data_IF_091168427090
#
_entry.id   IF_091168427090
#
_cell.length_a   1.000
_cell.length_b   1.000
_cell.length_c   1.000
_cell.angle_alpha   90.00
_cell.angle_beta   90.00
_cell.angle_gamma   90.00
#
_symmetry.space_group_name_H-M   'P 1'
#
loop_
_entity.id
_entity.type
_entity.pdbx_description
1 polymer ?
#
# COMPACT_ATOMS: atom_id res chain seq x y z
N UNK A 1 -20.38 -13.24 7.44
CA UNK A 1 -19.71 -12.00 7.71
C UNK A 1 -18.25 -12.22 8.50
N UNK A 2 -18.12 -13.20 9.25
CA UNK A 2 -16.71 -13.83 10.23
C UNK A 2 -16.24 -14.11 9.01
N UNK A 3 -15.94 -15.30 8.76
CA UNK A 3 -15.39 -16.02 7.38
C UNK A 3 -14.64 -15.49 6.65
N UNK A 4 -15.47 -14.51 6.20
CA UNK A 4 -15.15 -13.20 5.18
C UNK A 4 -13.87 -12.26 5.40
N UNK A 5 -13.96 -11.93 7.02
CA UNK A 5 -13.11 -11.53 7.81
C UNK A 5 -11.49 -11.73 7.72
N UNK A 6 -11.87 -13.32 8.47
CA UNK A 6 -10.40 -13.98 8.28
C UNK A 6 -9.90 -14.08 6.67
N UNK A 7 -10.67 -14.59 5.97
CA UNK A 7 -10.02 -14.86 4.50
C UNK A 7 -9.12 -13.48 3.96
N UNK A 8 -10.00 -12.38 4.99
CA UNK A 8 -9.77 -10.91 4.26
C UNK A 8 -8.48 -10.88 4.96
N UNK A 9 -8.01 -11.15 5.97
CA UNK A 9 -6.45 -11.32 6.98
C UNK A 9 -5.51 -12.07 5.79
N UNK A 10 -6.02 -13.00 5.67
CA UNK A 10 -5.04 -13.93 5.11
C UNK A 10 -4.69 -13.55 3.69
N UNK A 11 -5.43 -13.08 2.90
CA UNK A 11 -5.65 -12.73 1.97
C UNK A 11 -4.59 -10.83 2.06
N UNK A 12 -4.92 -10.29 2.90
CA UNK A 12 -4.05 -8.97 3.31
C UNK A 12 -2.08 -9.19 3.72
N UNK A 13 -2.37 -10.49 5.09
CA UNK A 13 -0.63 -10.90 4.53
C UNK A 13 -0.31 -11.43 3.42
N UNK A 14 -0.93 -11.99 2.43
CA UNK A 14 0.16 -12.39 1.07
C UNK A 14 0.11 -11.10 0.12
N UNK A 15 -0.50 -10.25 0.32
CA UNK A 15 -0.77 -8.68 -0.58
C UNK A 15 0.87 -8.66 0.35
N UNK A 16 0.78 -8.11 1.28
CA UNK A 16 1.97 -7.31 1.98
C UNK A 16 3.40 -8.22 1.63
N UNK A 17 3.22 -10.19 1.34
CA UNK A 17 4.65 -10.23 1.17
C UNK A 17 4.93 -9.88 -0.18
N UNK A 18 3.26 -10.26 -1.06
CA UNK A 18 3.68 -9.72 -2.36
C UNK A 18 4.63 -8.71 -3.10
N UNK A 19 3.80 -7.48 -2.54
CA UNK A 19 4.28 -6.11 -2.34
C UNK A 19 5.23 -5.63 -2.17
N UNK A 20 6.07 -6.51 -0.86
CA UNK A 20 7.27 -6.31 -0.07
C UNK A 20 8.35 -6.61 -1.38
N UNK A 21 8.64 -7.27 -2.10
CA UNK A 21 9.04 -7.29 -3.20
C UNK A 21 9.33 -6.18 -4.11
N UNK A 22 8.71 -4.90 -4.36
CA UNK A 22 9.14 -3.97 -4.68
C UNK A 22 10.22 -3.19 -4.50
N UNK A 23 10.45 -3.06 -3.31
CA UNK A 23 11.60 -2.82 -3.10
C UNK A 23 13.07 -2.94 -3.99
N UNK A 24 13.00 -4.76 -3.77
CA UNK A 24 13.84 -5.30 -4.40
C UNK A 24 13.78 -4.71 -6.10
N UNK A 25 12.98 -4.79 -6.27
CA UNK A 25 12.24 -3.98 -7.96
C UNK A 25 13.63 -2.59 -7.92
N UNK A 26 12.80 -2.13 -7.21
CA UNK A 26 13.10 -0.76 -7.37
C UNK A 26 14.63 -0.44 -7.12
N UNK A 27 15.70 -1.30 -6.64
CA UNK A 27 17.42 -1.20 -6.62
C UNK A 27 17.42 -1.56 -7.96
N UNK A 28 17.22 -2.45 -8.79
CA UNK A 28 17.79 -2.85 -9.85
C UNK A 28 17.02 -1.91 -11.05
N UNK A 29 16.34 -1.16 -10.79
CA UNK A 29 15.85 0.01 -11.86
C UNK A 29 16.95 1.22 -11.63
N UNK A 30 18.01 1.30 -12.87
CA UNK A 30 19.20 1.95 -12.45
C UNK A 30 19.14 3.18 -13.38
N UNK A 31 18.44 3.46 -14.66
CA UNK A 31 18.41 4.60 -15.51
C UNK A 31 17.29 5.10 -15.93
N UNK A 32 16.69 4.66 -14.40
CA UNK A 32 15.01 5.39 -14.91
C UNK A 32 14.85 6.41 -13.72
N UNK A 33 14.83 8.07 -14.15
CA UNK A 33 14.20 8.96 -13.17
C UNK A 33 12.48 8.60 -12.18
N UNK A 34 12.34 8.99 -11.06
CA UNK A 34 11.21 9.13 -10.81
C UNK A 34 9.60 9.27 -11.34
N UNK A 35 10.34 10.39 -12.27
CA UNK A 35 8.46 10.30 -13.04
C UNK A 35 8.90 9.37 -14.09
N UNK A 36 9.58 9.17 -14.75
CA UNK A 36 9.83 8.00 -15.77
C UNK A 36 9.46 6.74 -14.80
N UNK A 37 9.85 6.25 -14.01
CA UNK A 37 9.28 5.11 -13.00
C UNK A 37 7.44 5.42 -13.05
N UNK A 38 7.18 6.37 -12.50
CA UNK A 38 6.21 6.32 -12.40
C UNK A 38 5.33 6.43 -13.54
N UNK A 39 5.56 7.07 -14.08
CA UNK A 39 5.25 6.89 -15.83
C UNK A 39 4.89 4.95 -16.09
N UNK A 40 5.79 4.49 -16.36
CA UNK A 40 5.82 3.19 -17.04
C UNK A 40 5.09 2.32 -16.04
N UNK A 41 5.50 2.68 -14.31
CA UNK A 41 4.87 1.41 -13.29
C UNK A 41 3.21 1.86 -13.71
N UNK A 42 2.52 3.12 -13.95
CA UNK A 42 1.23 3.38 -14.29
C UNK A 42 0.69 3.04 -15.59
N UNK A 43 0.97 3.13 -16.41
CA UNK A 43 0.50 2.67 -17.89
C UNK A 43 0.68 1.35 -17.77
N UNK A 44 1.40 0.68 -16.99
CA UNK A 44 1.58 -1.30 -16.65
C UNK A 44 0.23 -1.40 -16.30
N UNK A 45 0.24 -0.63 -14.99
CA UNK A 45 -1.18 -0.64 -13.96
C UNK A 45 -2.44 -0.71 -14.44
N UNK A 46 -2.46 0.44 -15.53
CA UNK A 46 -3.97 0.94 -16.21
C UNK A 46 -3.88 -0.19 -16.91
N UNK A 47 -3.15 -1.25 -17.68
CA UNK A 47 -3.08 -2.02 -18.94
C UNK A 47 -3.62 -3.11 -18.02
N UNK A 48 -3.16 -3.43 -17.13
CA UNK A 48 -3.60 -4.95 -16.25
C UNK A 48 -4.48 -4.64 -15.43
N UNK A 49 -4.95 -3.70 -15.07
CA UNK A 49 -6.60 -3.06 -14.38
C UNK A 49 -7.28 -2.93 -15.79
N UNK A 50 -7.29 -2.91 -16.64
CA UNK A 50 -7.92 -2.71 -18.14
C UNK A 50 -8.34 -4.06 -18.23
N UNK A 51 -7.43 -5.35 -18.64
CA UNK A 51 -7.50 -6.21 -18.73
C UNK A 51 -8.26 -6.92 -17.87
N UNK A 52 -8.30 -7.20 -16.53
CA UNK A 52 -9.10 -7.74 -15.41
C UNK A 52 -10.37 -6.94 -15.13
N UNK A 53 -10.87 -6.01 -15.75
CA UNK A 53 -12.07 -5.40 -15.46
C UNK A 53 -12.84 -5.85 -16.69
N UNK A 54 -12.15 -5.88 -17.81
CA UNK A 54 -12.86 -5.77 -18.85
C UNK A 54 -13.26 -7.58 -19.12
N UNK A 55 -12.45 -8.47 -18.49
CA UNK A 55 -12.48 -10.37 -18.18
C UNK A 55 -13.84 -10.27 -16.87
N UNK A 56 -13.34 -9.31 -15.96
CA UNK A 56 -14.60 -9.38 -14.78
C UNK A 56 -16.15 -8.73 -15.16
N UNK A 57 -16.02 -7.92 -15.83
CA UNK A 57 -17.22 -7.29 -16.16
C UNK A 57 -17.74 -7.52 -17.14
N UNK A 58 -17.21 -7.93 -18.46
CA UNK A 58 -17.47 -8.07 -19.74
C UNK A 58 -18.04 -6.98 -20.47
N UNK A 59 -19.43 -6.61 -20.68
CA UNK A 59 -19.95 -5.23 -21.53
C UNK A 59 -20.43 -5.03 -20.43
N UNK A 60 -20.16 -4.95 -19.11
CA UNK A 60 -20.72 -4.14 -18.04
C UNK A 60 -19.45 -3.06 -17.25
N UNK A 61 -18.47 -3.43 -18.30
CA UNK A 61 -17.29 -2.53 -17.81
C UNK A 61 -17.29 -1.27 -17.61
N UNK A 62 -17.86 -0.60 -18.58
CA UNK A 62 -18.47 0.98 -18.50
C UNK A 62 -19.45 1.55 -17.60
N UNK A 63 -20.54 0.60 -17.68
CA UNK A 63 -21.29 0.65 -16.59
C UNK A 63 -20.68 0.86 -14.96
N UNK A 64 -20.08 -0.12 -14.79
CA UNK A 64 -19.01 -0.17 -13.62
C UNK A 64 -18.56 1.25 -13.03
N UNK A 65 -17.36 1.47 -14.16
CA UNK A 65 -17.07 2.88 -14.40
C UNK A 65 -17.55 3.65 -14.01
N UNK A 66 -18.51 3.78 -14.27
CA UNK A 66 -19.90 4.93 -14.22
C UNK A 66 -20.42 5.12 -13.00
N UNK A 67 -20.56 3.76 -12.46
CA UNK A 67 -21.32 3.49 -11.24
C UNK A 67 -20.47 3.86 -9.85
N UNK A 68 -19.02 4.50 -9.96
CA UNK A 68 -18.35 4.54 -8.50
C UNK A 68 -18.55 5.86 -9.08
N UNK A 69 -18.81 7.08 -9.52
CA UNK A 69 -19.32 8.39 -9.62
C UNK A 69 -17.82 9.09 -9.05
N UNK A 70 -18.45 10.26 -8.60
CA UNK A 70 -17.65 11.06 -7.84
C UNK A 70 -16.50 10.72 -7.20
N UNK A 71 -17.21 10.10 -6.41
CA UNK A 71 -16.20 8.95 -5.11
C UNK A 71 -15.31 8.53 -5.66
N UNK A 72 -15.02 7.72 -6.97
CA UNK A 72 -14.52 6.92 -7.48
C UNK A 72 -13.28 7.66 -7.51
N UNK A 73 -13.90 8.92 -8.46
CA UNK A 73 -12.74 10.03 -9.27
C UNK A 73 -12.16 10.44 -7.64
N UNK A 74 -12.70 10.78 -6.62
CA UNK A 74 -11.90 11.24 -5.78
C UNK A 74 -10.97 10.29 -4.71
N UNK A 75 -11.25 9.17 -4.78
CA UNK A 75 -10.64 8.21 -4.05
C UNK A 75 -9.07 7.80 -5.07
N UNK A 76 -9.61 7.94 -6.55
CA UNK A 76 -8.81 7.86 -7.47
C UNK A 76 -7.60 8.78 -7.51
N UNK A 77 -7.92 9.95 -6.93
CA UNK A 77 -6.73 10.76 -6.94
C UNK A 77 -6.26 10.80 -6.06
N UNK A 78 -6.67 10.55 -4.80
CA UNK A 78 -6.00 10.10 -3.45
C UNK A 78 -5.25 9.44 -3.96
N UNK A 79 -5.27 8.64 -4.79
CA UNK A 79 -4.26 6.74 -5.00
C UNK A 79 -3.27 7.58 -5.71
N UNK A 80 -3.64 8.27 -6.61
CA UNK A 80 -2.34 9.24 -7.95
C UNK A 80 -1.58 9.51 -6.28
N UNK A 81 -1.92 10.65 -6.02
CA UNK A 81 -1.17 11.45 -5.09
C UNK A 81 -0.46 10.58 -4.19
N UNK A 82 -1.25 9.88 -3.59
CA UNK A 82 -0.28 8.84 -3.14
C UNK A 82 1.19 8.04 -3.50
N UNK A 83 0.43 7.44 -4.68
CA UNK A 83 2.06 6.94 -5.91
C UNK A 83 3.03 8.20 -5.97
N UNK A 84 2.42 8.77 -6.40
CA UNK A 84 3.24 10.43 -6.88
C UNK A 84 4.46 10.46 -5.44
N UNK A 85 3.79 10.84 -4.45
CA UNK A 85 4.82 10.84 -3.23
C UNK A 85 5.49 9.71 -2.77
N UNK A 86 4.91 8.54 -2.33
CA UNK A 86 5.41 7.70 -2.65
C UNK A 86 7.28 7.10 -2.94
N UNK A 87 6.92 7.83 -4.51
CA UNK A 87 8.48 7.57 -5.36
C UNK A 87 8.93 8.80 -4.98
N UNK A 88 8.71 10.06 -5.07
CA UNK A 88 9.27 11.60 -4.94
C UNK A 88 10.26 10.96 -3.40
N UNK A 89 9.36 10.73 -2.14
CA UNK A 89 10.32 10.12 -1.36
C UNK A 89 11.22 9.09 -0.91
N UNK A 90 11.08 8.16 -1.70
CA UNK A 90 12.12 7.24 -1.97
C UNK A 90 13.15 7.82 -2.66
N UNK A 91 13.08 8.87 -4.06
CA UNK A 91 14.43 9.34 -4.44
C UNK A 91 15.22 10.93 -4.25
N UNK A 92 14.23 11.08 -2.48
CA UNK A 92 14.52 12.48 -2.06
C UNK A 92 14.93 12.08 -0.47
N UNK A 93 14.82 10.97 -0.19
CA UNK A 93 15.18 10.75 1.13
C UNK A 93 15.82 9.44 1.90
N UNK A 94 16.30 8.91 2.64
CA UNK A 94 16.66 7.94 3.31
C UNK A 94 15.50 6.74 3.12
N UNK A 95 15.70 5.75 2.76
CA UNK A 95 14.52 4.63 2.76
C UNK A 95 14.54 4.43 4.43
N UNK A 96 15.56 4.28 5.50
CA UNK A 96 14.44 4.38 6.64
C UNK A 96 13.67 5.34 6.91
N UNK A 97 14.09 6.74 6.82
CA UNK A 97 13.26 7.90 6.93
C UNK A 97 11.69 7.85 6.09
N UNK A 98 11.50 7.42 4.74
CA UNK A 98 10.72 7.33 3.93
C UNK A 98 9.46 5.97 4.56
N UNK A 99 10.10 4.69 5.15
CA UNK A 99 9.48 3.99 5.92
C UNK A 99 8.77 3.88 7.03
N UNK A 100 9.35 4.68 8.06
CA UNK A 100 9.43 5.63 8.94
C UNK A 100 7.92 6.12 9.16
N UNK A 101 7.68 7.36 8.35
CA UNK A 101 6.73 8.08 8.16
C UNK A 101 5.58 7.50 7.52
N UNK A 102 5.92 6.62 6.60
CA UNK A 102 4.61 5.64 6.16
C UNK A 102 4.05 4.68 7.13
N UNK A 103 4.90 4.43 7.99
CA UNK A 103 4.43 3.17 9.15
C UNK A 103 3.41 4.19 9.91
N UNK A 104 3.36 5.41 10.23
CA UNK A 104 2.19 6.11 10.35
C UNK A 104 0.97 6.51 10.00
N UNK A 105 0.93 5.46 8.41
CA UNK A 105 -0.26 5.18 7.85
C UNK A 105 -1.49 4.97 8.20
N UNK A 106 -0.99 4.00 9.21
CA UNK A 106 -2.58 2.96 10.27
C UNK A 106 -2.92 3.78 10.99
N UNK A 107 -2.34 5.22 11.93
CA UNK A 107 -2.60 6.13 13.27
C UNK A 107 -3.14 6.84 12.14
N UNK A 108 -3.22 7.68 11.60
CA UNK A 108 -3.62 8.66 10.49
C UNK A 108 -4.72 7.68 9.97
N UNK A 109 -4.84 6.73 9.82
CA UNK A 109 -6.14 5.99 9.02
C UNK A 109 -6.87 5.88 10.33
N UNK A 110 -6.61 5.38 11.29
CA UNK A 110 -7.57 5.28 12.85
C UNK A 110 -7.85 6.49 12.98
N UNK A 111 -7.29 7.68 13.25
CA UNK A 111 -7.76 8.83 13.40
C UNK A 111 -8.90 9.92 12.55
N UNK A 112 -8.65 9.38 11.09
CA UNK A 112 -9.32 9.80 9.97
C UNK A 112 -11.09 9.05 10.29
N UNK A 113 -10.73 7.69 10.73
CA UNK A 113 -11.91 6.41 10.19
C UNK A 113 -12.38 6.88 11.86
N UNK A 114 -11.99 7.38 12.55
CA UNK A 114 -12.91 7.81 14.12
C UNK A 114 -13.64 9.21 13.97
N UNK A 115 -12.84 9.85 13.13
CA UNK A 115 -13.80 11.46 13.09
C UNK A 115 -14.36 11.35 11.77
N UNK A 116 -14.77 11.06 10.59
CA UNK A 116 -15.18 10.89 9.54
C UNK A 116 -15.84 9.65 9.72
N UNK A 117 -15.76 8.44 9.83
CA UNK A 117 -16.63 7.08 9.90
C UNK A 117 -17.48 6.44 11.26
N UNK A 118 -16.82 7.45 12.43
CA UNK A 118 -17.01 6.77 13.63
C UNK A 118 -16.62 5.44 14.11
N UNK A 119 -15.57 5.36 13.30
CA UNK A 119 -15.05 4.19 13.87
C UNK A 119 -14.15 4.16 14.67
N UNK A 120 -14.36 3.08 15.89
CA UNK A 120 -14.03 2.78 17.36
C UNK A 120 -13.12 1.85 17.20
N UNK A 121 -11.90 1.54 17.70
CA UNK A 121 -10.29 0.70 17.79
C UNK A 121 -10.47 0.17 19.42
N UNK A 122 -11.09 -0.90 19.39
CA UNK A 122 -10.73 -1.32 20.47
C UNK A 122 -8.81 -0.97 21.39
N UNK A 123 -8.88 -0.44 22.24
CA UNK A 123 -7.82 -0.27 23.35
C UNK A 123 -6.66 -1.20 23.11
N UNK A 124 -6.81 -2.85 22.85
CA UNK A 124 -6.36 -3.96 22.86
C UNK A 124 -5.25 -3.59 21.38
N UNK A 125 -5.98 -3.27 20.41
CA UNK A 125 -5.04 -3.33 19.01
C UNK A 125 -4.99 -1.55 18.78
N UNK A 126 -4.94 -0.71 19.52
CA UNK A 126 -4.33 0.29 19.53
C UNK A 126 -2.70 0.24 19.72
N UNK A 127 -3.27 -0.85 20.85
CA UNK A 127 -1.46 -1.36 21.72
C UNK A 127 -0.90 -1.98 20.89
N UNK A 128 -1.40 -3.21 19.95
CA UNK A 128 -0.71 -4.36 19.00
C UNK A 128 -0.14 -2.96 18.06
N UNK A 129 -0.85 -2.35 17.49
CA UNK A 129 -0.49 -1.38 16.20
C UNK A 129 0.62 -0.54 17.07
N UNK A 130 0.87 0.25 18.55
CA UNK A 130 1.99 0.44 18.98
C UNK A 130 2.97 -0.18 18.25
N UNK A 131 2.83 -1.31 19.11
CA UNK A 131 4.34 -2.41 19.20
C UNK A 131 4.47 -2.13 17.60
N UNK A 132 4.00 -2.90 17.11
CA UNK A 132 4.09 -2.67 15.30
C UNK A 132 5.09 -1.33 15.24
N UNK A 133 4.66 -0.38 15.45
CA UNK A 133 5.27 1.42 15.51
C UNK A 133 6.94 1.26 15.72
N UNK A 134 6.48 0.82 17.11
CA UNK A 134 7.97 0.32 18.04
C UNK A 134 8.91 -0.74 17.28
N UNK A 135 8.41 -1.62 16.65
CA UNK A 135 9.33 -2.54 15.82
C UNK A 135 9.70 -1.71 14.33
N UNK A 136 8.81 -0.62 14.28
CA UNK A 136 9.54 0.09 12.91
C UNK A 136 10.13 1.08 13.02
N UNK A 137 10.33 1.55 14.23
CA UNK A 137 11.27 2.53 14.89
C UNK A 137 12.56 2.47 15.46
N UNK A 138 12.73 0.39 16.10
CA UNK A 138 13.72 0.41 16.13
C UNK A 138 14.55 -0.27 14.57
N UNK A 139 13.70 -0.71 13.56
CA UNK A 139 14.32 -1.13 12.45
C UNK A 139 15.39 -0.22 11.63
N UNK A 140 14.65 1.21 11.57
CA UNK A 140 15.26 2.40 10.84
C UNK A 140 15.92 3.22 11.68
N UNK A 141 16.41 2.46 13.14
CA UNK A 141 17.09 3.61 13.47
C UNK A 141 18.71 4.35 13.16
N UNK A 142 19.61 2.90 12.90
CA UNK A 142 20.60 3.51 12.38
C UNK A 142 20.66 4.81 10.96
N UNK A 143 19.44 4.95 10.13
CA UNK A 143 19.37 5.31 9.08
C UNK A 143 18.85 6.62 9.44
N UNK A 144 18.18 7.09 10.67
CA UNK A 144 17.98 8.18 10.75
C UNK A 144 18.54 9.32 10.80
N UNK A 145 17.85 10.62 10.41
CA UNK A 145 18.53 11.86 9.99
C UNK A 145 19.49 12.14 8.95
N UNK A 146 19.58 11.19 8.13
CA UNK A 146 20.03 11.29 6.68
C UNK A 146 19.64 12.07 5.54
N UNK A 147 17.76 12.15 6.07
CA UNK A 147 17.45 12.32 4.56
C UNK A 147 17.11 13.77 4.66
N UNK A 148 16.85 14.65 3.40
CA UNK A 148 16.40 15.58 3.10
C UNK A 148 15.00 15.88 3.63
N UNK A 149 14.35 17.08 3.75
CA UNK A 149 13.37 17.57 4.64
C UNK A 149 12.36 17.15 3.57
N UNK A 150 12.31 17.55 2.04
CA UNK A 150 11.43 17.53 1.15
C UNK A 150 11.01 16.47 0.95
N UNK A 151 11.79 14.98 1.04
CA UNK A 151 11.55 13.35 0.85
C UNK A 151 10.92 13.23 2.51
N UNK A 152 11.08 14.00 3.43
CA UNK A 152 10.11 12.79 4.54
C UNK A 152 8.95 13.97 4.13
N UNK A 153 8.34 15.42 4.26
CA UNK A 153 7.58 16.32 3.44
C UNK A 153 6.66 15.01 2.31
N UNK A 154 7.02 14.83 1.52
CA UNK A 154 6.38 13.54 0.61
C UNK A 154 6.14 12.48 1.08
N UNK A 155 7.00 12.13 2.06
CA UNK A 155 6.05 10.93 2.93
C UNK A 155 5.11 11.06 3.45
N UNK A 156 5.18 11.91 4.38
CA UNK A 156 3.79 12.58 5.30
C UNK A 156 3.04 12.60 4.30
N UNK A 157 3.05 13.34 3.34
CA UNK A 157 1.86 13.59 2.34
C UNK A 157 1.02 12.81 1.53
N UNK A 158 1.99 11.37 1.61
CA UNK A 158 1.55 9.98 0.87
C UNK A 158 0.84 9.32 2.13
N UNK A 159 1.28 9.28 2.90
CA UNK A 159 0.64 8.57 3.99
C UNK A 159 -1.00 8.97 4.20
N UNK A 160 -0.91 10.63 4.10
CA UNK A 160 -1.97 11.22 4.38
C UNK A 160 -2.76 10.79 3.21
N UNK A 161 -2.60 10.87 2.33
CA UNK A 161 -2.94 10.73 0.62
C UNK A 161 -3.73 9.14 0.80
N UNK A 162 -3.13 8.27 1.21
CA UNK A 162 -3.09 6.92 1.33
C UNK A 162 -4.31 6.56 2.32
N UNK A 163 -4.17 7.32 3.39
CA UNK A 163 -5.20 7.26 4.14
C UNK A 163 -6.73 7.65 3.99
N UNK A 164 -6.83 9.10 3.39
CA UNK A 164 -8.22 9.25 2.89
C UNK A 164 -8.73 8.38 1.87
N UNK A 165 -7.72 7.76 0.88
CA UNK A 165 -8.29 6.51 -0.03
C UNK A 165 -8.31 5.51 0.52
N UNK A 166 -7.95 5.38 1.50
CA UNK A 166 -8.82 3.71 2.38
C UNK A 166 -9.84 4.33 3.18
N UNK A 167 -10.16 5.29 3.57
CA UNK A 167 -11.65 6.15 4.15
C UNK A 167 -12.56 5.85 3.05
N UNK A 168 -12.14 6.35 1.92
CA UNK A 168 -13.43 6.58 0.86
C UNK A 168 -13.47 5.38 0.83
N UNK A 169 -12.83 3.79 0.33
CA UNK A 169 -12.91 2.96 0.32
C UNK A 169 -13.36 1.87 1.22
N UNK A 170 -13.34 2.53 2.26
CA UNK A 170 -13.72 1.49 3.24
C UNK A 170 -15.76 2.36 3.88
N UNK A 171 -15.41 3.64 3.49
CA UNK A 171 -17.03 4.42 3.67
C UNK A 171 -18.06 3.52 2.47
N UNK A 172 -17.01 3.55 1.18
CA UNK A 172 -18.15 2.95 0.34
C UNK A 172 -18.04 1.35 0.06
N UNK A 173 -17.49 0.80 1.28
CA UNK A 173 -17.47 -0.43 0.95
C UNK A 173 -18.71 -1.27 0.22
N UNK A 174 -20.08 -1.18 0.45
CA UNK A 174 -21.03 -1.29 -0.19
C UNK A 174 -21.33 -1.33 -1.76
N UNK A 175 -20.48 -0.24 -2.57
CA UNK A 175 -20.01 0.13 -3.65
C UNK A 175 -18.81 -1.40 -4.32
N UNK A 176 -18.75 -1.16 -5.54
CA UNK A 176 -17.86 -1.96 -6.17
C UNK A 176 -16.75 -0.86 -6.96
N UNK A 177 -15.88 -0.86 -5.86
CA UNK A 177 -14.76 0.46 -5.89
C UNK A 177 -13.68 -0.34 -6.69
N UNK A 178 -13.54 -1.49 -7.22
CA UNK A 178 -12.41 -1.84 -7.74
C UNK A 178 -12.25 -0.95 -8.97
N UNK A 179 -13.14 -0.75 -10.15
CA UNK A 179 -12.95 0.56 -11.11
C UNK A 179 -12.01 1.77 -10.60
N UNK A 180 -12.08 2.18 -9.69
CA UNK A 180 -11.37 3.64 -8.96
C UNK A 180 -10.12 3.26 -8.96
N UNK A 181 -9.60 1.82 -9.28
CA UNK A 181 -8.05 1.62 -9.74
C UNK A 181 -7.11 2.25 -10.64
N UNK A 182 -8.51 1.51 -11.65
CA UNK A 182 -7.96 2.35 -13.35
C UNK A 182 -8.45 3.52 -13.56
N UNK A 183 -9.27 4.49 -12.27
CA UNK A 183 -9.33 5.91 -12.64
C UNK A 183 -7.93 6.51 -12.22
N UNK A 184 -7.30 6.36 -10.53
CA UNK A 184 -6.12 6.35 -10.46
C UNK A 184 -5.34 5.87 -11.52
N UNK A 185 -4.88 4.99 -12.13
CA UNK A 185 -3.58 4.14 -12.77
C UNK A 185 -3.57 5.84 -14.14
N UNK A 186 -5.20 6.19 -14.63
CA UNK A 186 -5.22 6.87 -15.98
C UNK A 186 -4.80 8.22 -15.39
N UNK A 187 -5.45 8.84 -14.42
CA UNK A 187 -4.85 9.80 -13.52
C UNK A 187 -3.35 10.47 -13.23
N UNK A 188 -2.70 9.05 -13.32
CA UNK A 188 -1.22 9.00 -12.81
C UNK A 188 -0.90 8.78 -14.27
N UNK A 189 -0.98 8.51 -14.97
CA UNK A 189 -0.21 8.21 -16.11
C UNK A 189 -0.47 9.88 -17.01
N UNK A 190 -1.78 10.28 -17.48
CA UNK A 190 -1.93 11.59 -17.68
C UNK A 190 -0.83 12.43 -17.07
N UNK A 191 -0.93 12.40 -15.82
CA UNK A 191 0.02 13.90 -15.20
C UNK A 191 1.30 13.31 -15.70
N UNK A 192 1.82 11.54 -15.44
CA UNK A 192 3.61 11.73 -15.41
C UNK A 192 3.69 11.85 -16.61
N UNK A 193 2.90 11.68 -17.86
CA UNK A 193 3.14 11.62 -19.21
C UNK A 193 2.87 13.12 -20.08
N UNK A 194 2.53 13.85 -19.23
CA UNK A 194 2.46 15.16 -19.48
C UNK A 194 3.88 15.80 -18.92
N UNK A 195 4.27 15.52 -17.52
CA UNK A 195 5.98 15.81 -17.46
C UNK A 195 6.91 15.54 -17.80
N UNK A 196 7.02 14.65 -18.26
CA UNK A 196 7.54 13.55 -19.17
C UNK A 196 8.06 13.49 -20.62
N UNK A 197 6.73 14.07 -20.88
CA UNK A 197 6.79 13.74 -22.51
C UNK A 197 8.25 14.22 -23.14
N UNK A 198 8.83 15.08 -22.99
CA UNK A 198 10.10 14.97 -23.79
C UNK A 198 11.34 13.94 -23.84
N UNK A 199 11.14 13.15 -22.40
CA UNK A 199 12.23 12.00 -21.66
C UNK A 199 11.06 10.63 -21.41
N UNK A 200 10.69 10.10 -22.32
CA UNK A 200 10.27 8.71 -21.87
C UNK A 200 11.35 7.41 -22.64
N UNK A 201 12.46 7.90 -22.59
CA UNK A 201 13.45 6.94 -23.08
C UNK A 201 14.19 5.98 -21.87
N UNK A 202 13.74 4.74 -21.56
CA UNK A 202 14.41 4.29 -20.61
C UNK A 202 14.62 3.00 -21.18
N UNK A 203 15.91 2.16 -20.64
CA UNK A 203 15.92 0.67 -20.83
C UNK A 203 15.32 -0.50 -20.81
N UNK A 204 14.78 -1.29 -22.31
CA UNK A 204 13.64 -2.61 -22.07
C UNK A 204 13.99 -3.25 -20.50
N UNK A 205 14.55 -3.35 -19.68
CA UNK A 205 14.75 -3.64 -18.57
C UNK A 205 14.06 -3.21 -17.87
N UNK A 206 14.39 -1.88 -17.22
CA UNK A 206 13.36 -0.80 -16.59
C UNK A 206 12.04 -1.10 -16.88
N UNK A 207 11.79 -0.90 -18.23
CA UNK A 207 10.36 -1.10 -18.60
C UNK A 207 9.60 -2.50 -17.95
N UNK A 208 10.38 -3.22 -17.95
CA UNK A 208 9.96 -4.54 -17.73
C UNK A 208 9.87 -4.78 -16.02
N UNK A 209 10.92 -4.35 -15.37
CA UNK A 209 10.52 -4.42 -14.19
C UNK A 209 9.61 -3.07 -13.31
N UNK A 210 9.26 -2.30 -14.06
CA UNK A 210 8.06 -1.37 -13.68
C UNK A 210 6.81 -1.97 -13.95
N UNK A 211 6.97 -2.84 -15.42
CA UNK A 211 5.65 -3.39 -16.07
C UNK A 211 5.72 -4.74 -14.03
N UNK A 212 6.02 -4.95 -14.25
CA UNK A 212 5.91 -6.50 -12.95
C UNK A 212 5.37 -5.74 -11.94
N UNK A 213 6.42 -5.02 -11.27
CA UNK A 213 5.82 -3.67 -10.10
C UNK A 213 4.84 -3.37 -10.09
N UNK A 214 4.46 -2.27 -11.06
CA UNK A 214 3.05 -1.74 -11.63
C UNK A 214 1.76 -2.40 -11.50
N UNK A 215 2.20 -3.38 -12.73
CA UNK A 215 1.54 -3.73 -13.73
C UNK A 215 0.87 -5.05 -12.70
N UNK A 216 1.74 -6.25 -12.37
CA UNK A 216 1.64 -7.43 -11.64
C UNK A 216 1.06 -7.22 -10.33
N UNK A 217 2.51 -6.60 -9.11
CA UNK A 217 2.16 -6.48 -7.79
C UNK A 217 1.42 -5.63 -7.40
N UNK A 218 1.13 -4.51 -8.06
CA UNK A 218 0.28 -3.37 -7.72
C UNK A 218 -1.37 -3.85 -7.77
N UNK A 219 -1.63 -4.31 -8.92
CA UNK A 219 -2.84 -4.67 -9.09
C UNK A 219 -3.51 -5.21 -8.55
N UNK A 220 -2.69 -6.73 -8.06
CA UNK A 220 -2.95 -7.97 -7.28
C UNK A 220 -3.35 -7.43 -5.96
N UNK A 221 -2.33 -6.86 -5.65
CA UNK A 221 -2.31 -5.92 -4.01
C UNK A 221 -3.26 -5.31 -3.62
N UNK A 222 -3.70 -4.13 -5.13
CA UNK A 222 -5.32 -2.71 -4.58
C UNK A 222 -6.20 -3.60 -4.80
N UNK A 223 -6.23 -5.08 -5.36
CA UNK A 223 -7.60 -5.43 -5.71
C UNK A 223 -7.71 -5.84 -4.08
N UNK A 224 -6.99 -6.52 -3.91
CA UNK A 224 -7.04 -7.72 -2.75
C UNK A 224 -7.25 -6.46 -1.24
N UNK A 225 -6.58 -5.03 -1.37
CA UNK A 225 -6.65 -3.88 -0.53
C UNK A 225 -8.04 -3.41 -0.45
N UNK A 226 -8.58 -3.31 -1.34
CA UNK A 226 -10.30 -2.57 -1.75
C UNK A 226 -11.29 -4.34 -1.09
N UNK A 227 -10.99 -5.24 -1.56
CA UNK A 227 -11.99 -6.50 -0.98
C UNK A 227 -11.68 -6.48 0.16
N UNK A 228 -10.57 -6.26 1.43
CA UNK A 228 -10.81 -6.06 2.36
C UNK A 228 -11.01 -5.14 3.18
N UNK A 229 -11.46 -3.55 2.72
CA UNK A 229 -11.77 -2.73 3.18
C UNK A 229 -13.55 -2.68 3.34
N UNK A 230 -14.24 -3.80 2.48
CA UNK A 230 -15.25 -4.56 2.92
C UNK A 230 -15.14 -5.12 4.42
N UNK A 231 -14.64 -5.80 5.03
CA UNK A 231 -15.10 -6.91 6.20
C UNK A 231 -13.90 -6.15 7.26
N UNK A 232 -12.92 -5.76 7.25
CA UNK A 232 -12.07 -5.33 8.18
C UNK A 232 -12.26 -3.75 8.31
N UNK A 233 -11.85 -3.02 9.62
CA UNK A 233 -11.95 -1.88 9.51
C UNK A 233 -10.16 -0.85 8.65
N UNK A 234 -10.91 0.12 8.73
CA UNK A 234 -10.04 0.88 7.42
C UNK A 234 -8.25 0.77 8.13
N UNK A 235 -8.29 1.36 9.53
CA UNK A 235 -6.80 1.02 10.07
C UNK A 235 -6.72 -0.26 10.50
N UNK A 236 -7.35 -0.97 10.42
CA UNK A 236 -6.92 -2.61 9.94
C UNK A 236 -5.90 -3.00 9.32
N UNK A 237 -6.81 -2.92 8.03
CA UNK A 237 -6.30 -2.86 6.38
C UNK A 237 -4.94 -2.65 5.88
N UNK A 238 -4.97 -1.15 6.55
CA UNK A 238 -3.39 -0.55 6.34
C UNK A 238 -2.38 -0.75 7.51
N UNK A 239 -2.78 -1.88 8.84
CA UNK A 239 -1.60 -1.98 9.41
C UNK A 239 -1.06 -3.66 8.94
N UNK A 240 -1.83 -4.07 8.32
CA UNK A 240 -0.96 -5.04 7.69
C UNK A 240 -0.29 -4.50 6.58
N UNK A 241 -0.01 -3.77 6.06
CA UNK A 241 1.32 -2.98 5.42
C UNK A 241 2.89 -2.90 6.09
N UNK A 242 2.62 -2.87 7.38
CA UNK A 242 3.52 -2.80 8.28
C UNK A 242 4.59 -3.83 7.78
N UNK A 243 3.59 -5.09 7.24
CA UNK A 243 4.65 -6.38 7.28
C UNK A 243 5.29 -6.01 5.57
N UNK A 244 5.22 -5.08 4.45
CA UNK A 244 5.67 -4.50 3.23
C UNK A 244 7.15 -4.22 4.05
N UNK A 245 7.24 -3.45 4.76
CA UNK A 245 8.14 -2.37 5.25
C UNK A 245 9.30 -3.43 6.12
N UNK A 246 8.95 -4.20 6.79
CA UNK A 246 9.26 -5.28 7.71
C UNK A 246 9.97 -6.21 6.72
N UNK A 247 9.59 -6.86 6.00
CA UNK A 247 9.90 -7.57 4.78
C UNK A 247 10.63 -6.96 3.23
N UNK A 248 10.44 -6.15 3.32
CA UNK A 248 11.89 -5.27 2.07
C UNK A 248 12.97 -5.49 2.22
N UNK A 249 13.46 -4.73 3.39
CA UNK A 249 14.95 -4.99 3.93
C UNK A 249 15.42 -6.38 3.79
N UNK A 250 14.66 -7.66 4.49
CA UNK A 250 14.78 -8.98 4.54
C UNK A 250 14.93 -8.85 2.96
N UNK A 251 14.39 -9.00 1.58
CA UNK A 251 14.36 -9.28 0.63
C UNK A 251 15.77 -8.79 -0.38
N UNK A 252 15.94 -7.67 -0.14
CA UNK A 252 17.41 -6.86 -0.46
C UNK A 252 18.56 -7.47 0.41
N UNK A 253 18.46 -8.33 1.58
CA UNK A 253 19.99 -9.04 2.01
C UNK A 253 19.99 -10.46 1.87
N UNK A 254 18.61 -10.96 1.33
CA UNK A 254 18.39 -12.67 0.85
C UNK A 254 18.98 -12.55 -0.71
N UNK A 255 18.65 -11.46 -1.65
CA UNK A 255 19.00 -11.49 -2.86
C UNK A 255 20.23 -10.71 -3.63
N UNK A 256 20.09 -9.37 -2.71
CA UNK A 256 21.59 -8.36 -3.26
C UNK A 256 22.98 -8.71 -2.11
N UNK A 257 22.55 -9.40 -1.35
CA UNK A 257 23.81 -9.70 -0.21
C UNK A 257 23.70 -8.68 0.85
N UNK A 258 23.29 -7.62 0.23
CA UNK A 258 23.40 -6.56 1.56
C UNK A 258 23.23 -6.91 2.72
N UNK A 259 24.20 -6.46 3.77
CA UNK A 259 24.02 -6.59 4.67
C UNK A 259 22.78 -5.97 6.16
N UNK A 260 21.90 -6.80 6.59
CA UNK A 260 21.35 -6.12 7.66
C UNK A 260 21.28 -6.15 8.96
N UNK A 261 21.20 -4.55 9.00
CA UNK A 261 21.63 -4.09 10.69
C UNK A 261 20.80 -5.31 11.73
N UNK A 262 21.39 -5.24 12.97
CA UNK A 262 20.82 -5.68 14.09
C UNK A 262 19.71 -5.31 14.43
N UNK A 263 19.77 -4.00 14.06
CA UNK A 263 18.87 -3.00 14.48
C UNK A 263 17.48 -3.66 13.27
N UNK A 264 17.66 -3.60 11.86
CA UNK A 264 16.33 -3.88 11.17
C UNK A 264 16.27 -5.72 11.26
N UNK A 265 16.99 -6.27 11.81
CA UNK A 265 16.73 -7.36 12.00
C UNK A 265 15.66 -7.91 13.23
N UNK A 266 16.16 -7.25 14.31
CA UNK A 266 14.97 -7.31 15.64
C UNK A 266 13.66 -6.34 15.82
N UNK A 267 13.91 -4.97 14.56
CA UNK A 267 12.64 -3.93 14.42
C UNK A 267 11.96 -4.84 13.60
N UNK A 268 11.90 -5.83 12.57
CA UNK A 268 11.25 -6.84 11.77
C UNK A 268 10.83 -7.57 12.20
N UNK A 269 11.53 -8.30 13.64
CA UNK A 269 10.70 -9.63 13.82
C UNK A 269 9.78 -8.89 14.85
N UNK A 270 9.63 -8.03 15.53
CA UNK A 270 8.48 -7.19 16.47
C UNK A 270 7.07 -7.26 15.45
N UNK A 271 7.67 -6.90 14.06
CA UNK A 271 6.50 -6.23 13.31
C UNK A 271 6.13 -7.29 12.84
N UNK A 272 6.64 -8.54 12.58
CA UNK A 272 6.13 -10.03 12.16
C UNK A 272 5.41 -10.13 13.30
N UNK A 273 5.90 -10.30 14.94
CA UNK A 273 5.07 -10.93 15.95
C UNK A 273 3.78 -10.17 15.65
N UNK A 274 4.00 -8.80 15.93
CA UNK A 274 2.59 -7.52 16.13
C UNK A 274 1.93 -8.11 15.17
N UNK A 275 2.15 -8.20 14.45
CA UNK A 275 0.70 -8.82 12.95
C UNK A 275 0.58 -10.08 13.07
N UNK A 276 1.46 -11.27 13.69
CA UNK A 276 1.06 -12.36 13.98
C UNK A 276 0.07 -12.47 15.22
N UNK A 277 0.25 -11.82 16.14
CA UNK A 277 -0.65 -11.95 17.35
C UNK A 277 -1.98 -10.81 16.81
N UNK A 278 -1.99 -10.12 16.21
CA UNK A 278 -2.80 -9.40 15.77
C UNK A 278 -4.03 -10.49 14.89
N UNK A 279 -3.64 -10.93 14.21
CA UNK A 279 -3.92 -12.19 13.16
C UNK A 279 -4.89 -12.67 14.12
N UNK A 280 -3.70 -13.30 14.98
CA UNK A 280 -4.23 -14.75 15.84
C UNK A 280 -5.39 -14.52 16.42
N UNK A 281 -5.19 -12.60 17.18
CA UNK A 281 -6.53 -12.54 18.11
C UNK A 281 -7.50 -12.48 17.44
N UNK A 282 -7.58 -11.76 15.72
CA UNK A 282 -9.01 -11.59 15.29
C UNK A 282 -9.69 -12.64 14.89
N UNK A 283 -8.82 -13.77 14.24
CA UNK A 283 -9.39 -15.51 14.05
C UNK A 283 -9.76 -16.15 15.23
N UNK A 284 -9.33 -15.83 16.35
CA UNK A 284 -10.11 -16.57 17.61
C UNK A 284 -11.10 -16.07 17.65
N UNK A 285 -11.18 -14.74 18.03
CA UNK A 285 -12.49 -13.90 18.53
C UNK A 285 -13.53 -14.33 17.10
N UNK A 286 -13.17 -14.39 16.08
CA UNK A 286 -14.05 -14.62 15.38
C UNK A 286 -14.53 -15.94 15.67
N UNK A 287 -13.78 -17.32 15.53
CA UNK A 287 -14.48 -18.72 16.05
C UNK A 287 -15.49 -18.61 16.91
N UNK A 288 -14.76 -17.47 18.02
CA UNK A 288 -15.70 -17.67 19.32
C UNK A 288 -17.19 -17.46 18.69
N UNK A 289 -17.38 -16.53 18.01
CA UNK A 289 -18.46 -15.62 17.94
C UNK A 289 -19.54 -16.53 16.72
N UNK A 290 -18.96 -17.61 15.89
CA UNK A 290 -19.09 -18.91 15.48
C UNK A 290 -19.93 -19.85 16.34
N UNK A 291 -19.51 -19.92 17.22
CA UNK A 291 -19.71 -21.05 18.23
C UNK A 291 -20.91 -20.82 19.43
N UNK A 292 -20.89 -19.35 19.65
CA UNK A 292 -21.70 -19.11 19.93
C UNK A 292 -23.25 -18.04 19.28
N UNK A 293 -23.00 -18.55 18.21
CA UNK A 293 -24.05 -17.96 17.17
C UNK A 293 -24.85 -19.55 16.66
#
# INVERSE_FOLDING_TARGET
>A
MIIKSTFSIFLLIIASVVISFGGLIMRNISHADAWQIIFFRSLSFVMVMSLILCQQYKKSTFIKIKNIGYVGIVGGLFLMLAHIFYVHSFANTSIGNTLFTLSSIPFITAILAFVFLKEKIELRKIIIMLFGLFGIVIMIYDGLGTGELYGNIMALFCATSFSFYTLIMRKYRKTDMIPTLLVSGILLSLVTFIINFNDLIIPIIDILLCFLWGGILSAFVNIIFIYATRYLSASEVTFFMLLEFALGPFWVWMFLNESISKNTFLGGIIVMVSVGVYSFIEVYNSKLKIKNS
#
